data_IF_726500849964
#
_entry.id   IF_726500849964
#
_cell.length_a   1.000
_cell.length_b   1.000
_cell.length_c   1.000
_cell.angle_alpha   90.00
_cell.angle_beta   90.00
_cell.angle_gamma   90.00
#
_symmetry.space_group_name_H-M   'P 1'
#
loop_
_entity.id
_entity.type
_entity.pdbx_description
1 polymer ?
#
# COMPACT_ATOMS: atom_id res chain seq x y z
N UNK A 1 2.46 11.17 -27.79
CA UNK A 1 2.99 10.37 -28.31
C UNK A 1 4.55 10.04 -27.79
N UNK A 2 4.10 10.18 -26.29
CA UNK A 2 5.93 10.16 -25.86
C UNK A 2 6.90 8.69 -25.95
N UNK A 3 7.50 8.48 -26.44
CA UNK A 3 8.28 6.95 -26.51
C UNK A 3 8.71 6.81 -25.29
N UNK A 4 8.96 5.25 -25.25
CA UNK A 4 9.19 4.51 -23.91
C UNK A 4 10.63 5.13 -23.65
N UNK A 5 11.17 5.31 -22.65
CA UNK A 5 12.69 5.71 -21.46
C UNK A 5 12.91 4.61 -22.64
N UNK A 6 14.25 4.54 -23.33
CA UNK A 6 15.28 4.13 -23.89
C UNK A 6 15.82 3.62 -22.39
N UNK A 7 15.71 1.93 -22.34
CA UNK A 7 17.08 1.57 -21.26
C UNK A 7 18.30 1.54 -21.25
N UNK A 8 19.31 2.02 -20.67
CA UNK A 8 20.48 2.98 -20.92
C UNK A 8 20.96 1.17 -21.80
N UNK A 9 21.11 0.11 -21.58
CA UNK A 9 21.84 -0.97 -21.72
C UNK A 9 20.73 -1.84 -22.91
N UNK A 10 19.56 -1.26 -23.59
CA UNK A 10 18.75 -2.20 -24.13
C UNK A 10 18.13 -3.38 -23.84
N UNK A 11 18.14 -3.93 -22.14
CA UNK A 11 17.79 -4.67 -21.41
C UNK A 11 17.12 -4.41 -20.32
N UNK A 12 15.92 -4.99 -19.89
CA UNK A 12 14.76 -4.47 -18.64
C UNK A 12 16.25 -5.29 -17.57
N UNK A 13 16.28 -4.32 -16.20
CA UNK A 13 17.20 -5.05 -15.57
C UNK A 13 16.53 -5.90 -14.53
N UNK A 14 16.25 -7.10 -14.08
CA UNK A 14 16.27 -7.86 -12.94
C UNK A 14 14.89 -6.71 -12.23
N UNK A 15 14.42 -7.65 -11.22
CA UNK A 15 13.69 -6.53 -9.76
C UNK A 15 14.57 -6.16 -9.10
N UNK A 16 14.39 -4.80 -8.99
CA UNK A 16 15.64 -3.67 -7.99
C UNK A 16 15.86 -4.81 -6.83
N UNK A 17 16.96 -4.56 -6.03
CA UNK A 17 17.25 -4.76 -4.74
C UNK A 17 17.82 -4.28 -4.50
N UNK A 18 17.83 -4.09 -2.83
CA UNK A 18 18.57 -3.25 -1.87
C UNK A 18 19.44 -4.09 -0.72
N UNK A 19 20.77 -3.81 -0.48
CA UNK A 19 21.28 -4.63 0.57
C UNK A 19 20.93 -3.82 1.88
N UNK A 20 20.92 -4.82 3.28
CA UNK A 20 20.81 -3.89 4.73
C UNK A 20 21.22 -4.70 5.53
N UNK A 21 22.45 -3.65 6.22
CA UNK A 21 23.05 -4.55 7.32
C UNK A 21 24.36 -4.96 6.18
N UNK A 22 24.30 -4.64 5.02
CA UNK A 22 26.19 -4.97 4.15
C UNK A 22 25.97 -5.98 3.62
N UNK A 23 24.83 -6.48 3.79
CA UNK A 23 25.32 -8.15 4.28
C UNK A 23 24.03 -9.20 3.20
N UNK A 24 22.78 -8.59 3.60
CA UNK A 24 21.81 -9.39 3.18
C UNK A 24 20.87 -8.71 2.12
N UNK A 25 20.62 -9.06 0.90
CA UNK A 25 20.23 -8.61 -0.20
C UNK A 25 18.72 -9.07 -0.03
N UNK A 26 17.77 -8.25 -0.66
CA UNK A 26 16.42 -8.65 -0.49
C UNK A 26 16.08 -7.35 -1.68
N UNK A 27 14.96 -8.69 -2.73
CA UNK A 27 14.28 -7.99 -3.99
C UNK A 27 13.71 -6.69 -3.38
N UNK A 28 13.13 -5.79 -3.71
CA UNK A 28 12.33 -4.68 -2.93
C UNK A 28 11.33 -5.35 -3.30
N UNK A 29 10.26 -6.18 -3.94
CA UNK A 29 9.57 -6.54 -3.67
C UNK A 29 9.00 -7.81 -2.64
N UNK A 30 10.16 -8.12 -2.06
CA UNK A 30 9.95 -8.74 -0.66
C UNK A 30 9.38 -8.57 0.70
N UNK A 31 8.02 -9.23 0.48
CA UNK A 31 7.40 -8.95 1.81
C UNK A 31 7.86 -8.67 3.23
N UNK A 32 9.12 -9.27 3.71
CA UNK A 32 9.52 -9.32 5.39
C UNK A 32 10.01 -7.62 5.30
N UNK A 33 10.61 -7.07 4.12
CA UNK A 33 10.83 -5.29 3.84
C UNK A 33 9.69 -4.77 4.81
N UNK A 34 8.46 -5.14 4.85
CA UNK A 34 7.57 -4.22 5.59
C UNK A 34 7.73 -4.46 7.30
N UNK A 35 8.11 -5.51 7.57
CA UNK A 35 8.16 -5.66 9.06
C UNK A 35 9.71 -5.19 9.49
N UNK A 36 10.62 -4.96 8.30
CA UNK A 36 12.23 -4.27 8.58
C UNK A 36 12.11 -3.09 8.31
N UNK A 37 11.72 -2.10 7.37
CA UNK A 37 11.51 -0.96 7.32
C UNK A 37 11.74 -0.25 9.03
N UNK A 38 10.72 -0.64 9.43
CA UNK A 38 10.62 0.68 10.97
C UNK A 38 11.60 0.26 11.64
N UNK A 39 12.57 -0.53 11.84
CA UNK A 39 14.24 -0.85 12.07
C UNK A 39 14.71 0.08 11.74
N UNK A 40 14.99 0.63 10.88
CA UNK A 40 15.86 1.30 10.13
C UNK A 40 15.78 2.63 9.92
N UNK A 41 17.25 3.33 9.69
CA UNK A 41 17.43 4.70 9.72
C UNK A 41 16.48 5.67 8.73
N UNK A 42 15.64 6.79 8.82
CA UNK A 42 14.36 7.01 8.06
C UNK A 42 15.45 7.42 6.47
N UNK A 43 16.86 7.62 6.37
CA UNK A 43 17.18 8.02 5.01
C UNK A 43 17.21 6.47 4.53
N UNK A 44 17.60 5.39 4.38
CA UNK A 44 17.27 3.93 4.53
C UNK A 44 15.72 3.33 4.04
N UNK A 45 14.70 4.00 4.93
CA UNK A 45 13.27 4.06 4.56
C UNK A 45 12.88 4.80 3.62
N UNK A 46 13.49 5.96 3.26
CA UNK A 46 13.37 7.07 2.00
C UNK A 46 13.41 5.72 0.86
N UNK A 47 14.92 5.40 0.99
CA UNK A 47 15.66 5.00 -0.26
C UNK A 47 14.77 3.56 -0.75
N UNK A 48 14.29 2.96 0.40
CA UNK A 48 13.36 2.03 -0.15
C UNK A 48 11.95 2.06 -0.44
N UNK A 49 11.78 3.26 -0.17
CA UNK A 49 10.05 3.75 -0.74
C UNK A 49 10.45 4.25 -1.78
N UNK A 50 11.41 4.89 -2.10
CA UNK A 50 11.37 5.49 -3.59
C UNK A 50 12.02 4.60 -4.71
N UNK A 51 12.83 3.78 -4.37
CA UNK A 51 13.40 2.41 -4.74
C UNK A 51 11.70 1.45 -5.66
N UNK A 52 11.41 1.62 -4.46
CA UNK A 52 9.68 0.56 -4.58
C UNK A 52 8.61 1.93 -5.76
N UNK A 53 8.68 2.58 -5.69
CA UNK A 53 7.82 3.65 -6.40
C UNK A 53 8.23 3.91 -7.72
N UNK A 54 9.60 3.98 -8.42
CA UNK A 54 10.11 3.84 -9.00
C UNK A 54 9.90 2.51 -9.88
N UNK A 55 10.06 1.39 -9.23
CA UNK A 55 9.61 -0.12 -10.03
C UNK A 55 7.80 0.11 -10.29
N UNK A 56 7.16 0.36 -9.43
CA UNK A 56 5.70 1.03 -9.19
C UNK A 56 6.02 1.33 -11.03
N UNK A 57 6.19 2.47 -11.42
CA UNK A 57 6.27 3.14 -12.76
C UNK A 57 7.20 2.28 -13.52
N UNK A 58 7.87 1.50 -13.12
CA UNK A 58 8.31 0.64 -14.52
C UNK A 58 7.67 -0.28 -14.56
N UNK A 59 7.02 -1.02 -13.89
CA UNK A 59 5.94 -2.04 -14.13
C UNK A 59 4.74 -1.09 -14.95
N UNK A 60 4.23 0.26 -14.49
CA UNK A 60 3.02 0.53 -15.50
C UNK A 60 3.15 1.28 -16.63
N UNK A 61 4.91 1.03 -16.81
CA UNK A 61 4.90 1.91 -18.45
C UNK A 61 5.55 0.14 -19.38
N UNK A 62 6.28 -0.89 -18.51
CA UNK A 62 7.13 -1.98 -19.55
C UNK A 62 5.98 -2.99 -18.76
N UNK A 63 5.17 -3.19 -17.85
CA UNK A 63 4.54 -4.34 -17.26
C UNK A 63 3.18 -5.11 -17.95
N UNK A 64 3.42 -4.17 -19.39
CA UNK A 64 2.27 -5.26 -20.69
C UNK A 64 3.41 -5.82 -21.88
N UNK A 65 4.40 -5.63 -21.66
CA UNK A 65 5.60 -6.74 -22.44
C UNK A 65 6.01 -7.44 -21.69
N UNK A 66 5.45 -8.90 -22.19
CA UNK A 66 5.99 -10.17 -21.88
C UNK A 66 7.55 -9.98 -21.40
N UNK A 67 8.01 -10.03 -22.69
CA UNK A 67 9.69 -9.50 -22.32
C UNK A 67 9.96 -9.10 -21.18
N UNK A 68 9.54 -7.76 -20.75
CA UNK A 68 9.53 -6.99 -19.74
C UNK A 68 10.02 -8.19 -18.86
N UNK A 69 8.16 -8.40 -18.41
CA UNK A 69 7.74 -9.67 -17.28
C UNK A 69 8.59 -11.05 -17.15
N UNK A 70 9.06 -11.49 -18.26
CA UNK A 70 10.31 -12.70 -17.82
C UNK A 70 11.41 -11.92 -17.48
N UNK A 71 11.64 -10.89 -17.83
CA UNK A 71 12.80 -10.21 -17.55
C UNK A 71 12.86 -10.08 -15.79
N UNK A 72 12.18 -9.00 -15.63
CA UNK A 72 12.08 -9.44 -14.20
C UNK A 72 11.88 -10.63 -13.10
N UNK A 73 11.57 -11.57 -14.32
CA UNK A 73 11.18 -12.78 -13.61
C UNK A 73 9.89 -12.82 -12.48
N UNK A 74 8.98 -12.40 -13.32
CA UNK A 74 7.20 -12.19 -12.93
C UNK A 74 6.45 -13.08 -13.90
N UNK A 75 6.92 -13.44 -15.12
CA UNK A 75 6.25 -14.40 -15.64
C UNK A 75 7.36 -15.45 -16.33
N UNK A 76 7.04 -16.74 -15.98
CA UNK A 76 7.73 -18.29 -16.43
C UNK A 76 8.30 -18.06 -17.40
N UNK A 77 9.16 -18.45 -18.10
CA UNK A 77 9.63 -18.40 -19.75
C UNK A 77 9.07 -18.64 -20.91
N UNK A 78 7.71 -19.55 -20.70
CA UNK A 78 6.64 -19.49 -21.32
C UNK A 78 5.23 -19.59 -21.45
N UNK A 79 5.11 -18.47 -20.29
CA UNK A 79 3.99 -18.32 -19.83
C UNK A 79 3.67 -16.80 -20.45
N UNK A 80 2.26 -16.65 -20.91
CA UNK A 80 2.04 -15.28 -21.77
C UNK A 80 0.78 -14.71 -20.77
N UNK A 81 0.71 -13.20 -20.48
CA UNK A 81 0.00 -12.90 -19.82
C UNK A 81 -1.07 -12.43 -20.73
N UNK A 82 -1.99 -13.15 -21.22
CA UNK A 82 -2.99 -12.97 -22.57
C UNK A 82 -4.19 -11.88 -22.08
N UNK A 83 -4.21 -11.69 -20.37
CA UNK A 83 -5.58 -10.57 -20.02
C UNK A 83 -5.05 -9.90 -19.44
N UNK A 84 -3.30 -9.33 -19.38
CA UNK A 84 -3.03 -8.29 -18.45
C UNK A 84 -3.13 -8.60 -16.74
N UNK A 85 -3.65 -10.05 -16.71
CA UNK A 85 -3.61 -10.15 -14.71
C UNK A 85 -2.77 -10.44 -13.99
N UNK A 86 -1.14 -10.72 -14.95
CA UNK A 86 -0.28 -10.46 -13.66
C UNK A 86 0.43 -9.66 -13.73
N UNK A 87 0.41 -8.28 -14.80
CA UNK A 87 0.51 -7.37 -14.47
C UNK A 87 -0.09 -6.55 -13.64
N UNK A 88 -1.72 -6.59 -13.35
CA UNK A 88 -2.10 -6.42 -12.66
C UNK A 88 -2.00 -6.52 -10.83
N UNK A 89 -1.81 -7.80 -10.85
CA UNK A 89 -1.56 -8.42 -9.79
C UNK A 89 -0.20 -7.94 -9.02
N UNK A 90 0.75 -8.06 -10.06
CA UNK A 90 2.11 -7.27 -9.57
C UNK A 90 1.75 -6.07 -8.90
N UNK A 91 1.03 -4.92 -9.85
CA UNK A 91 0.88 -3.77 -9.47
C UNK A 91 0.22 -3.77 -7.86
N UNK A 92 -0.79 -4.71 -8.23
CA UNK A 92 -1.74 -4.71 -6.39
C UNK A 92 -0.70 -5.15 -5.15
N UNK A 93 0.47 -6.24 -5.99
CA UNK A 93 1.15 -6.49 -4.63
C UNK A 93 2.31 -5.14 -4.15
N UNK A 94 2.56 -4.63 -5.43
CA UNK A 94 3.47 -3.67 -4.86
C UNK A 94 2.76 -2.52 -4.47
N UNK A 95 1.82 -2.39 -4.90
CA UNK A 95 0.60 -1.07 -4.19
C UNK A 95 0.59 -1.17 -2.77
N UNK A 96 0.01 -2.43 -2.53
CA UNK A 96 -0.47 -2.70 -1.00
C UNK A 96 0.92 -2.73 0.05
N UNK A 97 1.95 -3.57 -0.61
CA UNK A 97 3.40 -3.02 -0.39
C UNK A 97 3.88 -1.35 0.17
N UNK A 98 3.36 -0.77 -0.71
CA UNK A 98 3.56 1.06 -0.83
C UNK A 98 3.08 1.88 0.20
N UNK A 99 1.77 0.95 0.21
CA UNK A 99 0.66 1.76 1.38
C UNK A 99 1.55 1.53 2.53
N UNK A 100 1.82 0.23 3.10
CA UNK A 100 2.62 -0.45 4.22
C UNK A 100 3.93 0.26 4.47
N UNK A 101 4.74 0.37 3.82
CA UNK A 101 5.58 1.76 3.66
C UNK A 101 5.35 2.57 4.10
N UNK A 102 4.65 3.17 3.52
CA UNK A 102 3.97 4.76 3.76
C UNK A 102 3.79 5.03 5.23
N UNK A 103 3.12 3.91 5.66
CA UNK A 103 1.97 3.54 7.03
C UNK A 103 3.14 3.70 8.14
N UNK A 104 4.22 3.07 8.00
CA UNK A 104 5.45 2.50 8.60
C UNK A 104 7.25 3.24 8.98
N UNK A 105 6.82 3.47 8.25
CA UNK A 105 7.88 4.71 8.01
C UNK A 105 7.86 5.84 9.13
N UNK A 106 9.11 6.41 9.65
CA UNK A 106 8.62 7.68 10.82
C UNK A 106 9.40 8.91 9.63
N UNK A 107 8.94 10.28 9.76
CA UNK A 107 7.77 10.30 10.29
C UNK A 107 6.84 9.33 9.18
N UNK A 108 5.54 9.17 9.70
CA UNK A 108 4.48 8.23 8.88
C UNK A 108 3.91 9.41 7.41
N UNK A 109 4.08 8.24 6.85
CA UNK A 109 3.44 9.21 4.97
C UNK A 109 2.02 8.45 4.45
N UNK A 110 1.67 7.98 5.93
CA UNK A 110 -0.02 7.42 5.26
C UNK A 110 -1.03 8.29 4.27
N UNK A 111 -0.74 9.74 4.45
CA UNK A 111 -1.79 10.31 4.04
C UNK A 111 -1.42 10.80 2.39
N UNK A 112 -0.05 10.18 2.11
CA UNK A 112 0.60 9.56 0.52
C UNK A 112 -0.26 8.12 -0.09
N UNK A 113 -1.05 7.37 0.94
CA UNK A 113 -0.81 6.02 0.18
C UNK A 113 -2.16 6.14 -0.51
N UNK A 114 -2.66 7.29 -0.37
CA UNK A 114 -4.50 6.51 -1.03
C UNK A 114 -4.37 6.12 -2.50
N UNK A 115 -3.91 6.34 -3.35
CA UNK A 115 -3.71 5.85 -4.73
C UNK A 115 -3.78 4.34 -4.30
N UNK A 116 -2.64 3.93 -3.77
CA UNK A 116 -1.94 1.91 -3.52
C UNK A 116 -3.15 1.74 -3.15
N UNK A 117 -3.68 1.90 -1.95
CA UNK A 117 -4.57 1.52 -1.11
C UNK A 117 -5.72 1.74 -2.10
N UNK A 118 -6.04 2.62 -2.54
CA UNK A 118 -7.05 2.30 -3.91
C UNK A 118 -7.00 1.39 -5.65
N UNK A 119 -5.51 1.34 -5.84
CA UNK A 119 -5.44 0.17 -6.84
C UNK A 119 -5.27 -0.84 -5.99
N UNK A 120 -5.03 -1.36 -4.52
CA UNK A 120 -5.33 -2.63 -4.02
C UNK A 120 -7.11 -3.32 -3.92
N UNK A 121 -7.95 -1.74 -3.45
CA UNK A 121 -8.73 -2.01 -3.55
C UNK A 121 -10.23 -2.11 -4.82
N UNK A 122 -8.91 -1.77 -5.79
CA UNK A 122 -9.87 -2.24 -6.92
C UNK A 122 -9.68 -3.84 -7.59
N UNK A 123 -8.61 -3.52 -7.61
CA UNK A 123 -7.86 -5.11 -7.66
C UNK A 123 -9.18 -6.18 -6.76
N UNK A 124 -9.02 -5.89 -5.88
CA UNK A 124 -9.76 -6.75 -4.72
C UNK A 124 -11.29 -7.22 -5.46
N UNK A 125 -11.47 -5.92 -5.62
CA UNK A 125 -13.44 -5.91 -6.30
C UNK A 125 -13.36 -6.62 -7.56
N UNK A 126 -12.41 -6.48 -8.06
CA UNK A 126 -12.80 -7.41 -9.75
C UNK A 126 -12.83 -8.77 -9.56
N UNK A 127 -12.34 -9.89 -7.90
CA UNK A 127 -12.79 -11.03 -8.04
C UNK A 127 -13.47 -11.55 -6.51
N UNK A 128 -13.88 -10.27 -6.19
CA UNK A 128 -14.42 -10.56 -5.18
C UNK A 128 -15.98 -10.29 -5.09
N UNK A 129 -16.95 -10.70 -4.36
CA UNK A 129 -18.58 -10.16 -4.67
C UNK A 129 -18.54 -9.13 -4.12
N UNK A 130 -19.91 -7.92 -4.48
CA UNK A 130 -19.67 -6.47 -3.98
C UNK A 130 -19.89 -6.69 -2.28
N UNK A 131 -19.99 -7.78 -1.69
CA UNK A 131 -20.98 -7.81 -0.30
C UNK A 131 -19.60 -8.05 0.45
N UNK A 132 -18.09 -8.75 -0.53
CA UNK A 132 -17.04 -8.98 0.17
C UNK A 132 -16.25 -7.75 -0.07
N UNK A 133 -15.58 -7.63 1.57
CA UNK A 133 -14.78 -6.43 1.65
C UNK A 133 -13.70 -6.82 2.04
N UNK A 134 -12.72 -6.36 1.86
CA UNK A 134 -10.81 -6.17 2.44
C UNK A 134 -10.96 -5.09 3.50
N UNK A 135 -11.28 -5.31 4.44
CA UNK A 135 -11.59 -4.37 5.86
C UNK A 135 -9.79 -3.61 6.12
N UNK A 136 -8.75 -5.18 5.52
CA UNK A 136 -7.36 -4.13 6.06
C UNK A 136 -6.67 -3.14 4.87
N UNK A 137 -7.33 -2.90 3.88
CA UNK A 137 -6.60 -1.83 2.68
C UNK A 137 -8.13 -0.52 3.61
N UNK A 138 -9.21 -1.24 3.61
CA UNK A 138 -10.33 0.25 4.22
C UNK A 138 -10.07 0.45 5.47
N UNK A 139 -9.30 0.01 6.18
CA UNK A 139 -8.86 0.68 7.73
C UNK A 139 -7.30 1.76 7.68
N UNK A 140 -6.69 1.08 6.58
CA UNK A 140 -5.68 1.83 6.21
C UNK A 140 -5.99 3.24 5.02
N UNK A 141 -7.34 3.22 4.42
CA UNK A 141 -7.43 4.34 3.52
C UNK A 141 -8.30 5.14 4.60
N UNK A 142 -9.35 4.56 5.71
CA UNK A 142 -9.98 5.25 6.99
C UNK A 142 -8.27 6.32 7.56
N UNK A 143 -7.80 5.26 7.57
CA UNK A 143 -6.13 6.42 8.03
C UNK A 143 -5.52 7.45 7.37
N UNK A 144 -5.71 6.96 6.46
CA UNK A 144 -5.25 7.70 5.16
C UNK A 144 -5.77 9.56 5.17
N UNK A 145 -7.27 9.03 4.90
CA UNK A 145 -8.48 10.37 4.87
C UNK A 145 -8.62 11.30 5.90
N UNK A 146 -8.31 10.35 7.57
CA UNK A 146 -8.52 11.20 8.59
C UNK A 146 -6.76 11.91 9.26
N UNK A 147 -5.83 11.70 7.68
CA UNK A 147 -4.34 12.77 8.01
C UNK A 147 -4.37 13.52 7.10
N UNK A 148 -5.43 13.82 6.00
CA UNK A 148 -5.83 14.68 5.14
C UNK A 148 -7.23 15.48 5.51
N UNK A 149 -6.53 17.09 5.38
CA UNK A 149 -7.23 18.19 5.85
C UNK A 149 -8.60 17.91 4.87
N UNK A 150 -10.03 17.89 5.57
CA UNK A 150 -11.15 17.77 4.73
C UNK A 150 -11.61 16.55 4.81
N UNK A 151 -11.01 15.83 4.83
CA UNK A 151 -11.35 14.30 4.35
C UNK A 151 -11.89 13.63 5.79
N UNK A 152 -12.48 14.01 7.10
CA UNK A 152 -12.40 13.67 8.09
C UNK A 152 -13.85 13.11 8.04
N UNK A 153 -14.66 13.66 7.28
CA UNK A 153 -16.27 13.23 7.11
C UNK A 153 -16.03 11.96 6.14
N UNK A 154 -15.56 11.41 5.24
CA UNK A 154 -15.17 10.56 4.68
C UNK A 154 -14.41 9.40 5.20
N UNK A 155 -13.66 9.70 5.87
CA UNK A 155 -12.42 9.32 7.01
C UNK A 155 -13.53 8.57 8.22
N UNK A 156 -14.09 8.71 8.76
CA UNK A 156 -15.33 8.74 9.50
C UNK A 156 -16.22 7.64 8.85
N UNK A 157 -16.67 7.84 7.60
CA UNK A 157 -17.73 6.60 6.58
C UNK A 157 -16.97 5.65 6.53
N UNK A 158 -15.79 5.31 6.08
CA UNK A 158 -15.02 3.98 6.03
C UNK A 158 -14.57 3.44 7.07
N UNK A 159 -14.34 4.15 8.70
CA UNK A 159 -14.07 3.67 9.90
C UNK A 159 -15.42 2.65 10.72
N UNK A 160 -16.55 3.42 10.18
CA UNK A 160 -17.54 2.86 10.68
C UNK A 160 -17.95 1.64 10.00
N UNK A 161 -17.61 1.56 8.53
CA UNK A 161 -18.34 0.56 7.33
C UNK A 161 -16.94 -0.48 7.92
N UNK A 162 -15.79 -0.28 8.29
CA UNK A 162 -14.16 -1.29 8.81
C UNK A 162 -15.39 -2.11 10.12
N UNK A 163 -16.03 -1.11 10.85
CA UNK A 163 -16.10 -1.46 12.53
C UNK A 163 -17.70 -2.64 12.07
N UNK A 164 -18.16 -1.96 11.27
CA UNK A 164 -19.98 -3.68 10.81
C UNK A 164 -19.42 -4.37 9.84
N UNK A 165 -18.17 -4.17 9.22
CA UNK A 165 -17.68 -5.17 8.03
C UNK A 165 -16.61 -6.42 8.93
N UNK A 166 -16.88 -6.55 10.45
CA UNK A 166 -15.36 -7.25 10.88
C UNK A 166 -15.87 -7.86 12.33
N UNK A 167 -15.72 -9.26 12.83
CA UNK A 167 -16.23 -9.63 14.02
C UNK A 167 -14.78 -9.38 14.61
N UNK A 168 -13.71 -9.15 13.87
CA UNK A 168 -11.94 -8.98 14.49
C UNK A 168 -12.06 -7.83 15.84
N UNK A 169 -12.28 -8.13 16.93
CA UNK A 169 -11.98 -7.11 18.13
C UNK A 169 -10.87 -5.78 17.45
N UNK A 170 -9.68 -7.09 17.23
CA UNK A 170 -8.63 -5.98 16.73
C UNK A 170 -8.84 -5.00 15.83
N UNK A 171 -9.46 -5.24 14.78
CA UNK A 171 -9.56 -4.42 13.83
C UNK A 171 -10.21 -3.20 14.27
N UNK A 172 -11.73 -3.33 14.98
CA UNK A 172 -12.82 -2.75 15.43
C UNK A 172 -11.88 -1.65 16.36
N UNK A 173 -11.15 -2.08 17.84
CA UNK A 173 -10.13 -1.27 18.03
C UNK A 173 -9.12 -0.13 17.72
N UNK A 174 -8.47 -0.54 16.51
CA UNK A 174 -7.70 0.01 15.29
C UNK A 174 -8.64 1.79 14.80
N UNK A 175 -9.98 0.68 14.63
CA UNK A 175 -10.86 1.82 13.92
C UNK A 175 -11.47 2.88 14.92
N UNK A 176 -11.51 2.84 15.92
CA UNK A 176 -11.57 3.00 16.99
C UNK A 176 -11.14 4.59 17.69
N UNK A 177 -10.04 3.66 17.62
CA UNK A 177 -8.61 4.38 17.92
C UNK A 177 -7.96 5.79 17.07
N UNK A 178 -8.21 5.11 16.34
CA UNK A 178 -7.64 6.16 14.54
C UNK A 178 -8.83 7.49 14.64
N UNK A 179 -10.35 6.74 14.83
CA UNK A 179 -11.52 8.14 15.08
C UNK A 179 -11.49 8.94 16.53
N UNK A 180 -11.45 8.04 17.42
CA UNK A 180 -10.92 9.23 18.70
C UNK A 180 -9.69 10.38 18.54
N UNK A 181 -9.00 9.72 17.73
CA UNK A 181 -7.94 10.47 17.55
C UNK A 181 -7.74 11.99 16.38
N UNK A 182 -8.58 11.23 15.32
CA UNK A 182 -9.22 11.92 14.69
C UNK A 182 -10.23 13.27 15.11
N UNK A 183 -10.87 12.74 16.09
CA UNK A 183 -12.08 14.01 16.88
C UNK A 183 -10.90 14.87 17.63
N UNK A 184 -10.47 14.39 18.45
CA UNK A 184 -9.45 14.65 18.97
C UNK A 184 -8.88 16.52 18.05
N UNK A 185 -7.97 16.01 16.74
CA UNK A 185 -7.42 17.29 16.02
C UNK A 185 -8.52 17.95 15.67
N UNK A 186 -9.90 17.70 15.55
CA UNK A 186 -11.08 18.51 15.26
C UNK A 186 -11.46 19.37 16.27
N UNK A 187 -10.79 19.10 17.47
CA UNK A 187 -11.73 19.81 18.85
C UNK A 187 -12.89 18.83 18.68
N UNK A 188 -13.72 18.18 18.58
CA UNK A 188 -14.71 17.30 18.91
C UNK A 188 -14.21 16.32 19.88
N UNK A 189 -14.01 16.63 21.00
CA UNK A 189 -13.10 16.15 22.53
C UNK A 189 -14.72 15.06 22.77
N UNK A 190 -15.66 15.59 23.25
CA UNK A 190 -17.05 14.30 23.88
C UNK A 190 -16.91 13.28 22.80
N UNK A 191 -17.34 13.51 21.16
CA UNK A 191 -17.29 12.37 20.42
C UNK A 191 -15.71 11.35 21.00
N UNK A 192 -14.38 11.56 20.66
CA UNK A 192 -13.31 11.56 21.44
C UNK A 192 -13.72 10.63 22.27
N UNK A 193 -14.40 10.95 24.22
CA UNK A 193 -14.56 10.44 24.90
C UNK A 193 -15.08 9.08 24.90
N UNK A 194 -16.33 9.27 24.25
CA UNK A 194 -17.23 8.29 23.82
C UNK A 194 -16.64 7.06 23.53
N UNK A 195 -16.09 7.30 21.94
CA UNK A 195 -15.08 6.05 21.55
C UNK A 195 -13.88 5.72 22.62
N UNK A 196 -13.36 6.55 23.44
CA UNK A 196 -12.40 6.04 24.39
C UNK A 196 -12.87 4.91 25.24
N UNK A 197 -13.97 5.13 25.72
CA UNK A 197 -14.98 4.50 26.56
C UNK A 197 -15.24 3.03 26.07
N UNK A 198 -15.53 3.39 25.55
CA UNK A 198 -16.15 2.16 24.19
C UNK A 198 -14.76 0.76 24.22
N UNK A 199 -13.44 1.31 24.18
CA UNK A 199 -12.91 0.73 23.93
C UNK A 199 -11.94 0.18 25.41
N UNK A 200 -12.28 1.07 26.52
CA UNK A 200 -11.06 0.81 27.67
C UNK A 200 -11.62 -0.79 28.38
#
# INVERSE_FOLDING_TARGET
MSQPKDFPNGRPDPVPTITIGGTHKFSIVNKRLVNILPSLFPPNQTAIIDLLADFIKEIEINGSDPTYMHTIGMLEPDEVDTDGNKKLHLLDGCSWQMAQFMRYCEPTRIDEAEPFIQTSLAQYRRFHSPEEKDVTPMLYLAACYSKQPGKEAEAERVFKEVEDSTEAWRTKLWAMAHMSRMYRRMGKAAKAEELEEEVA
#
